data_IF_135840900237
#
_entry.id   IF_135840900237
#
_cell.length_a   1.000
_cell.length_b   1.000
_cell.length_c   1.000
_cell.angle_alpha   90.00
_cell.angle_beta   90.00
_cell.angle_gamma   90.00
#
_symmetry.space_group_name_H-M   'P 1'
#
loop_
_entity.id
_entity.type
_entity.pdbx_description
1 polymer ?
#
# COMPACT_ATOMS: atom_id res chain seq x y z
N UNK A 1 21.94 4.31 18.67
CA UNK A 1 22.07 4.79 17.31
C UNK A 1 20.95 6.09 17.31
N UNK A 2 20.79 6.46 16.06
CA UNK A 2 19.31 6.80 15.44
C UNK A 2 18.19 6.27 15.48
N UNK A 3 17.40 6.48 15.38
CA UNK A 3 15.95 5.75 15.45
C UNK A 3 16.04 5.34 13.87
N UNK A 4 16.08 4.57 12.80
CA UNK A 4 15.58 4.47 11.54
C UNK A 4 14.27 2.95 11.62
N UNK A 5 13.07 3.69 10.57
CA UNK A 5 12.21 2.85 10.29
C UNK A 5 12.63 2.44 8.45
N UNK A 6 12.56 1.08 8.05
CA UNK A 6 12.69 1.27 6.91
C UNK A 6 11.25 -0.20 6.34
N UNK A 7 10.71 0.43 5.51
CA UNK A 7 10.12 -0.61 4.52
C UNK A 7 9.78 -0.63 3.00
N UNK A 8 9.90 -1.89 2.87
CA UNK A 8 9.53 -2.48 1.59
C UNK A 8 8.25 -2.89 1.21
N UNK A 9 7.36 -2.78 0.46
CA UNK A 9 6.28 -3.38 -0.29
C UNK A 9 6.83 -3.83 -1.92
N UNK A 10 6.69 -5.45 -1.59
CA UNK A 10 7.42 -6.22 -3.12
C UNK A 10 5.94 -6.67 -3.65
N UNK A 11 5.78 -7.09 -4.80
CA UNK A 11 5.01 -7.79 -4.85
C UNK A 11 4.22 -9.31 -4.27
N UNK A 12 5.00 -9.70 -3.71
CA UNK A 12 4.74 -11.44 -3.06
C UNK A 12 5.08 -11.01 -2.10
N UNK A 13 5.78 -10.22 -1.19
CA UNK A 13 6.04 -10.20 0.47
C UNK A 13 6.47 -8.84 0.42
N UNK A 14 6.32 -8.13 1.92
CA UNK A 14 6.37 -6.68 2.41
C UNK A 14 7.31 -7.13 3.47
N UNK A 15 8.46 -6.22 3.50
CA UNK A 15 9.52 -6.35 5.33
C UNK A 15 9.14 -4.99 5.68
N UNK A 16 8.95 -5.12 6.90
CA UNK A 16 9.20 -3.44 8.29
C UNK A 16 10.44 -3.91 9.47
N UNK A 17 11.34 -3.38 8.30
CA UNK A 17 12.39 -3.41 9.88
C UNK A 17 12.54 -2.04 10.83
N UNK A 18 12.12 -1.98 12.23
CA UNK A 18 12.62 -0.90 12.76
C UNK A 18 14.05 -0.87 13.95
N UNK A 19 14.63 0.21 13.90
CA UNK A 19 15.80 -0.10 14.36
C UNK A 19 15.82 1.10 15.85
N UNK A 20 15.27 1.18 17.09
CA UNK A 20 15.12 1.94 18.31
C UNK A 20 16.00 1.13 19.13
N UNK A 21 16.63 2.24 19.63
CA UNK A 21 17.39 1.95 20.66
C UNK A 21 18.50 1.01 20.81
N UNK A 22 19.01 0.76 19.68
CA UNK A 22 20.30 -0.49 19.26
C UNK A 22 19.30 -1.55 19.17
N UNK A 23 18.02 -2.10 19.10
CA UNK A 23 17.71 -2.84 18.88
C UNK A 23 16.83 -3.08 17.83
N UNK A 24 17.35 -4.01 16.62
CA UNK A 24 16.80 -4.27 15.40
C UNK A 24 15.24 -4.97 15.35
N UNK A 25 13.84 -4.88 15.16
CA UNK A 25 13.01 -5.49 15.01
C UNK A 25 12.12 -5.49 13.46
N UNK A 26 12.40 -6.74 13.18
CA UNK A 26 12.29 -6.99 11.45
C UNK A 26 10.59 -7.84 11.28
N UNK A 27 9.74 -7.58 10.57
CA UNK A 27 8.35 -8.43 10.33
C UNK A 27 8.38 -8.64 9.07
N UNK A 28 7.97 -9.44 8.65
CA UNK A 28 8.48 -9.81 7.04
C UNK A 28 6.69 -11.05 6.84
N UNK A 29 6.45 -10.13 5.42
CA UNK A 29 4.38 -10.55 5.70
C UNK A 29 5.06 -10.96 4.37
N UNK A 30 4.30 -12.48 4.07
CA UNK A 30 4.29 -13.00 2.50
C UNK A 30 2.75 -13.06 1.91
N UNK A 31 1.58 -12.69 3.20
CA UNK A 31 0.50 -12.40 2.69
C UNK A 31 0.09 -10.89 2.16
N UNK A 32 1.13 -10.40 2.61
CA UNK A 32 1.41 -8.75 2.13
C UNK A 32 1.76 -8.71 1.32
N UNK A 33 1.32 -7.85 -0.20
CA UNK A 33 2.28 -7.39 -1.23
C UNK A 33 1.12 -6.63 -2.38
N UNK A 34 1.72 -6.49 -3.48
CA UNK A 34 0.76 -5.36 -4.20
C UNK A 34 0.61 -6.43 -5.28
N UNK A 35 1.15 -7.23 -5.65
CA UNK A 35 1.34 -8.02 -7.21
C UNK A 35 0.75 -9.47 -6.68
N UNK A 36 1.77 -10.26 -7.00
CA UNK A 36 1.64 -11.87 -6.41
C UNK A 36 0.77 -12.27 -5.01
N UNK A 37 0.66 -11.35 -4.39
CA UNK A 37 -0.02 -11.30 -2.69
C UNK A 37 -1.12 -10.17 -2.99
N UNK A 38 -1.49 -9.29 -3.84
CA UNK A 38 -2.76 -8.44 -3.96
C UNK A 38 -4.13 -9.42 -3.28
N UNK A 39 -4.42 -10.34 -3.98
CA UNK A 39 -5.35 -10.89 -3.06
C UNK A 39 -5.53 -11.41 -1.78
N UNK A 40 -4.31 -12.01 -1.22
CA UNK A 40 -4.36 -12.15 0.35
C UNK A 40 -4.26 -10.91 0.85
N UNK A 41 -3.58 -9.59 0.53
CA UNK A 41 -3.28 -8.64 0.80
C UNK A 41 -4.79 -7.92 1.30
N UNK A 42 -5.79 -8.24 0.72
CA UNK A 42 -7.39 -8.31 1.22
C UNK A 42 -7.60 -8.90 2.29
N UNK A 43 -7.31 -10.01 1.94
CA UNK A 43 -7.53 -10.90 3.20
C UNK A 43 -6.71 -10.70 4.72
N UNK A 44 -5.53 -9.82 4.78
CA UNK A 44 -4.86 -9.87 5.57
C UNK A 44 -5.58 -8.06 6.25
N UNK A 45 -6.09 -7.52 5.35
CA UNK A 45 -6.59 -5.91 5.93
C UNK A 45 -7.93 -5.77 5.99
N UNK A 46 -8.55 -6.42 5.03
CA UNK A 46 -10.12 -6.14 4.83
C UNK A 46 -10.20 -5.33 3.75
N UNK A 47 -11.50 -5.25 3.48
CA UNK A 47 -11.89 -4.34 1.97
C UNK A 47 -11.91 -3.18 2.68
N UNK A 48 -12.61 -2.82 4.03
CA UNK A 48 -12.71 -1.45 4.49
C UNK A 48 -11.24 -0.90 4.88
N UNK A 49 -10.49 -1.71 4.85
CA UNK A 49 -9.03 -0.74 5.29
C UNK A 49 -8.65 -0.13 3.52
N UNK A 50 -9.10 -0.45 2.93
CA UNK A 50 -8.70 -0.58 1.59
C UNK A 50 -9.79 0.83 1.20
N UNK A 51 -10.61 0.88 1.22
CA UNK A 51 -12.12 1.51 0.98
C UNK A 51 -11.76 2.68 1.40
N UNK A 52 -11.21 2.85 2.85
CA UNK A 52 -11.14 3.93 3.56
C UNK A 52 -10.15 5.14 3.00
N UNK A 53 -9.62 4.59 2.05
CA UNK A 53 -8.58 5.69 0.93
C UNK A 53 -8.97 5.88 -0.29
N UNK A 54 -10.01 5.60 -0.90
CA UNK A 54 -10.54 5.87 -2.31
C UNK A 54 -11.77 6.83 -1.82
N UNK A 55 -11.50 7.26 -2.89
CA UNK A 55 -12.46 8.86 -2.94
C UNK A 55 -13.76 8.69 -4.14
N UNK A 56 -13.93 7.46 -3.80
CA UNK A 56 -15.17 7.03 -4.62
C UNK A 56 -15.86 5.89 -4.09
N UNK A 57 -17.30 5.67 -4.53
CA UNK A 57 -17.76 5.02 -4.38
C UNK A 57 -17.45 3.55 -5.47
N UNK A 58 -17.30 2.30 -4.68
CA UNK A 58 -16.55 0.84 -4.78
C UNK A 58 -17.40 0.08 -4.21
N UNK A 59 -17.85 -1.50 -4.67
CA UNK A 59 -18.20 -2.50 -4.31
C UNK A 59 -16.87 -3.72 -4.29
N UNK A 60 -16.85 -3.93 -3.53
CA UNK A 60 -15.65 -5.56 -2.58
C UNK A 60 -15.60 -5.78 -4.28
N UNK A 61 -16.54 -6.48 -4.89
CA UNK A 61 -16.16 -7.38 -5.94
C UNK A 61 -15.06 -6.31 -6.95
N UNK A 62 -15.20 -5.03 -6.94
CA UNK A 62 -14.46 -4.22 -8.19
C UNK A 62 -13.23 -3.80 -7.22
N UNK A 63 -13.01 -4.20 -6.03
CA UNK A 63 -11.72 -4.25 -5.14
C UNK A 63 -10.98 -5.64 -5.77
N UNK A 64 -11.69 -6.47 -5.14
CA UNK A 64 -11.27 -8.05 -5.58
C UNK A 64 -11.17 -8.26 -6.76
N UNK A 65 -11.84 -7.92 -8.15
CA UNK A 65 -11.38 -7.59 -9.41
C UNK A 65 -10.19 -7.13 -9.51
N UNK A 66 -9.74 -6.18 -9.38
CA UNK A 66 -8.81 -5.80 -9.34
C UNK A 66 -7.14 -6.37 -8.74
N UNK A 67 -7.51 -6.61 -7.36
CA UNK A 67 -6.53 -7.30 -6.55
C UNK A 67 -5.91 -8.79 -7.70
N UNK A 68 -7.16 -9.51 -8.36
CA UNK A 68 -7.01 -10.91 -8.65
C UNK A 68 -6.36 -10.56 -10.12
N UNK A 69 -6.74 -9.83 -10.94
CA UNK A 69 -5.97 -9.25 -12.26
C UNK A 69 -4.63 -9.14 -11.43
N UNK A 70 -3.94 -8.19 -10.81
CA UNK A 70 -3.29 -8.09 -10.07
C UNK A 70 -2.65 -9.21 -9.99
N UNK A 71 -2.79 -9.89 -8.95
CA UNK A 71 -1.89 -11.44 -9.01
C UNK A 71 -1.81 -11.86 -9.74
N UNK A 72 -2.93 -11.97 -10.95
CA UNK A 72 -2.51 -12.84 -12.29
C UNK A 72 -1.44 -12.17 -13.40
N UNK A 73 -1.17 -10.76 -13.34
CA UNK A 73 -0.53 -10.04 -13.91
C UNK A 73 0.09 -8.94 -13.03
N UNK A 74 1.31 -9.05 -12.38
CA UNK A 74 2.22 -8.76 -10.86
C UNK A 74 2.60 -7.39 -11.70
N UNK A 75 3.03 -7.23 -12.89
CA UNK A 75 3.81 -6.50 -13.39
C UNK A 75 2.95 -5.29 -14.53
N UNK A 76 1.89 -5.61 -14.13
CA UNK A 76 0.65 -4.07 -14.46
C UNK A 76 0.62 -2.80 -14.10
N UNK A 77 1.14 -1.96 -14.21
CA UNK A 77 0.87 -0.31 -13.59
C UNK A 77 -0.72 -0.21 -14.20
N UNK A 78 -1.33 0.71 -12.82
CA UNK A 78 -2.57 1.33 -13.16
C UNK A 78 -2.29 2.12 -14.77
N UNK A 79 -3.56 2.17 -15.53
CA UNK A 79 -3.93 2.48 -16.90
C UNK A 79 -4.86 3.87 -16.76
N UNK A 80 -4.98 3.82 -15.81
CA UNK A 80 -6.32 5.01 -15.32
C UNK A 80 -6.24 5.52 -14.34
N UNK A 81 -6.58 6.66 -13.74
CA UNK A 81 -6.48 7.52 -12.61
C UNK A 81 -7.30 6.91 -11.24
N UNK A 82 -8.12 6.13 -11.57
CA UNK A 82 -9.45 5.63 -10.78
C UNK A 82 -8.63 4.06 -10.47
N UNK A 83 -7.59 3.45 -11.32
CA UNK A 83 -6.97 2.22 -10.70
C UNK A 83 -5.47 2.93 -10.12
N UNK A 84 -4.98 3.67 -10.31
CA UNK A 84 -4.08 4.41 -9.90
C UNK A 84 -4.45 4.92 -8.00
N UNK A 85 -5.73 5.36 -7.47
CA UNK A 85 -6.02 5.32 -6.62
C UNK A 85 -6.74 4.28 -5.79
N UNK A 86 -6.77 2.88 -6.53
CA UNK A 86 -6.97 1.67 -5.63
C UNK A 86 -5.80 1.18 -5.59
N UNK A 87 -4.94 1.09 -6.79
CA UNK A 87 -2.93 0.81 -6.05
C UNK A 87 -2.57 1.58 -4.62
N UNK A 88 -2.59 2.81 -5.11
CA UNK A 88 -2.37 3.43 -3.71
C UNK A 88 -3.33 2.96 -2.74
N UNK A 89 -4.31 2.84 -2.37
CA UNK A 89 -5.20 2.17 -1.54
C UNK A 89 -4.56 1.40 -0.76
N UNK A 90 -4.23 0.30 -1.58
CA UNK A 90 -3.89 -1.57 -1.73
C UNK A 90 -2.79 -0.96 -0.92
N UNK A 91 -1.96 -0.39 -1.27
CA UNK A 91 -0.26 0.07 -0.71
C UNK A 91 -0.54 0.91 0.58
N UNK A 92 -1.51 1.80 0.88
CA UNK A 92 -1.88 2.18 2.08
C UNK A 92 -2.40 1.62 3.34
N UNK A 93 -3.26 0.54 3.06
CA UNK A 93 -4.03 -0.40 3.23
C UNK A 93 -2.82 -1.50 4.01
N UNK A 94 -2.43 -1.98 3.19
CA UNK A 94 -1.03 -2.75 3.49
C UNK A 94 0.24 -2.12 4.23
N UNK A 95 0.64 -1.11 4.55
CA UNK A 95 1.51 -0.87 5.12
C UNK A 95 1.19 0.01 6.19
N UNK A 96 0.01 0.30 6.12
CA UNK A 96 -0.90 0.33 7.71
C UNK A 96 -1.32 -0.51 8.64
N UNK A 97 -1.62 -1.74 8.22
CA UNK A 97 -1.44 -3.43 8.55
C UNK A 97 -0.51 -3.67 9.38
N UNK A 98 0.34 -3.64 8.66
CA UNK A 98 1.65 -3.84 8.78
C UNK A 98 2.21 -3.15 9.94
N UNK A 99 2.22 -1.92 10.00
CA UNK A 99 2.66 -0.93 10.78
C UNK A 99 1.62 -1.50 12.23
N UNK A 100 0.42 -1.38 12.38
CA UNK A 100 -0.35 -1.79 13.66
C UNK A 100 -0.01 -3.11 14.15
N UNK A 101 0.43 -4.27 13.08
CA UNK A 101 0.97 -5.41 13.59
C UNK A 101 2.42 -5.34 14.32
N UNK A 102 3.06 -4.64 13.90
CA UNK A 102 4.36 -4.77 14.40
C UNK A 102 4.59 -3.86 15.55
N UNK A 103 4.16 -2.76 15.59
CA UNK A 103 4.43 -1.22 17.03
C UNK A 103 4.32 -1.99 17.95
N UNK A 104 3.54 -2.71 18.49
CA UNK A 104 3.59 -3.68 19.96
C UNK A 104 4.81 -4.21 19.98
N UNK A 105 6.10 -4.42 19.43
CA UNK A 105 6.88 -5.02 19.38
C UNK A 105 8.15 -4.81 19.83
N UNK A 106 8.44 -2.99 19.23
CA UNK A 106 8.87 -1.36 19.36
C UNK A 106 8.93 -1.34 20.52
N UNK A 107 7.91 -1.33 21.56
CA UNK A 107 7.56 -0.81 22.96
C UNK A 107 7.36 -1.98 24.15
N UNK A 108 8.30 -1.62 24.98
CA UNK A 108 8.34 -2.90 25.97
C UNK A 108 6.46 -2.51 27.12
N UNK A 109 5.74 -1.85 26.30
CA UNK A 109 4.26 -1.63 27.30
C UNK A 109 3.52 -1.77 26.24
N UNK A 110 2.60 -2.60 27.01
CA UNK A 110 1.14 -3.22 27.34
C UNK A 110 -0.15 -2.87 26.23
N UNK A 111 0.08 -1.66 26.01
CA UNK A 111 -0.67 -0.81 25.34
C UNK A 111 0.14 0.47 24.15
N UNK A 112 -0.43 -0.39 22.87
CA UNK A 112 -0.17 0.91 21.73
C UNK A 112 -1.74 0.64 21.10
N UNK A 113 -2.23 1.80 21.72
CA UNK A 113 -3.27 2.18 20.48
C UNK A 113 -3.27 2.01 19.47
N UNK A 114 -4.30 2.66 18.24
CA UNK A 114 -3.68 2.18 16.77
C UNK A 114 -3.79 3.76 16.55
N UNK A 115 -4.54 4.49 17.24
CA UNK A 115 -4.31 5.94 16.99
C UNK A 115 -2.98 6.47 18.18
N UNK A 116 -2.17 5.84 19.05
CA UNK A 116 -1.04 6.68 19.64
C UNK A 116 0.05 7.00 18.08
N UNK A 117 0.88 8.29 18.63
CA UNK A 117 1.47 8.49 18.29
C UNK A 117 2.84 7.53 17.53
N UNK A 118 3.37 7.30 16.22
CA UNK A 118 4.54 6.66 16.16
C UNK A 118 5.70 7.16 17.18
N UNK A 119 6.98 6.38 17.47
CA UNK A 119 7.64 6.47 17.91
C UNK A 119 8.35 7.71 17.05
N UNK A 120 9.35 8.57 17.73
CA UNK A 120 9.90 10.22 16.75
C UNK A 120 11.11 9.12 15.64
N UNK A 121 11.10 8.18 15.04
CA UNK A 121 12.26 8.10 14.06
C UNK A 121 12.80 9.21 13.03
N UNK A 122 13.84 9.37 13.38
CA UNK A 122 14.76 10.09 12.50
C UNK A 122 15.14 10.27 11.30
N UNK A 123 15.23 8.96 10.58
CA UNK A 123 15.11 8.05 9.49
C UNK A 123 14.09 7.24 8.89
N UNK A 124 13.52 7.57 7.85
CA UNK A 124 12.48 6.44 7.49
C UNK A 124 12.70 6.26 5.83
N UNK A 125 12.82 4.76 5.36
CA UNK A 125 13.27 4.39 4.05
C UNK A 125 12.53 4.08 3.29
N UNK A 126 11.83 4.12 2.24
CA UNK A 126 10.60 3.70 1.93
C UNK A 126 11.40 3.02 0.17
N UNK A 127 10.91 1.67 0.18
CA UNK A 127 12.04 1.04 -1.25
C UNK A 127 10.22 -0.38 -1.53
N UNK A 128 10.52 -0.56 -2.71
CA UNK A 128 9.70 -1.30 -3.77
C UNK A 128 9.03 -0.78 -4.33
N UNK A 129 9.10 -1.13 -5.26
CA UNK A 129 8.05 -0.21 -6.62
C UNK A 129 6.95 0.33 -6.71
N UNK A 130 5.79 -0.04 -5.86
CA UNK A 130 4.46 0.53 -5.59
C UNK A 130 5.09 2.28 -4.76
N UNK A 131 6.07 1.91 -3.84
CA UNK A 131 6.34 3.26 -2.94
C UNK A 131 7.39 4.18 -3.97
N UNK A 132 8.44 3.63 -4.44
CA UNK A 132 9.48 4.12 -5.37
C UNK A 132 9.25 4.38 -6.88
N UNK A 133 8.11 3.88 -7.36
CA UNK A 133 8.20 3.87 -8.79
C UNK A 133 6.60 5.08 -9.15
N UNK A 134 6.69 5.83 -8.60
CA UNK A 134 5.58 6.89 -8.37
C UNK A 134 6.14 7.93 -9.43
N UNK A 135 7.52 8.02 -10.35
CA UNK A 135 7.70 9.06 -11.02
C UNK A 135 7.95 10.44 -10.40
N UNK A 136 7.30 10.67 -9.42
CA UNK A 136 7.59 12.14 -8.41
C UNK A 136 8.04 11.87 -7.33
N UNK A 137 9.37 12.33 -6.37
CA UNK A 137 9.59 12.43 -5.38
C UNK A 137 8.69 12.85 -4.08
N UNK A 138 7.61 13.78 -4.53
CA UNK A 138 6.78 14.48 -3.86
C UNK A 138 5.73 13.53 -3.98
N UNK A 139 5.10 12.68 -4.20
CA UNK A 139 4.18 11.20 -4.06
C UNK A 139 4.83 10.48 -3.81
N UNK A 140 6.32 9.53 -3.90
CA UNK A 140 6.76 9.03 -2.98
C UNK A 140 6.68 9.21 -1.20
N UNK A 141 7.17 10.54 -1.51
CA UNK A 141 7.44 11.32 -0.10
C UNK A 141 5.31 10.99 0.48
N UNK A 142 4.35 11.39 -0.29
CA UNK A 142 3.28 11.56 0.12
C UNK A 142 2.78 10.09 0.76
N UNK A 143 3.19 9.15 0.13
CA UNK A 143 2.47 7.80 0.29
C UNK A 143 3.55 7.57 2.04
N UNK A 144 4.67 7.49 1.49
CA UNK A 144 5.57 7.42 2.78
C UNK A 144 4.41 7.93 4.38
N UNK A 145 4.08 9.32 4.38
CA UNK A 145 4.09 9.72 5.03
C UNK A 145 2.57 9.59 5.40
N UNK A 146 1.37 9.19 4.23
CA UNK A 146 -0.01 8.77 5.06
C UNK A 146 -0.07 7.68 5.70
N UNK A 147 0.99 6.91 5.25
CA UNK A 147 1.19 5.32 5.76
C UNK A 147 1.72 5.40 7.20
N UNK A 148 3.09 5.95 7.12
CA UNK A 148 3.86 5.81 8.86
C UNK A 148 3.29 6.71 9.50
N UNK A 149 2.72 8.05 8.90
CA UNK A 149 2.09 9.50 10.07
C UNK A 149 3.57 9.77 10.95
N UNK A 150 4.55 9.68 10.83
CA UNK A 150 6.00 10.48 11.66
C UNK A 150 5.30 11.13 12.54
N UNK A 151 6.19 11.63 13.82
CA UNK A 151 6.42 13.25 14.20
C UNK A 151 7.54 13.84 14.04
N UNK A 152 7.35 14.96 14.53
CA UNK A 152 8.60 15.83 14.85
C UNK A 152 9.40 15.73 13.53
N UNK A 153 10.83 15.90 13.52
CA UNK A 153 11.42 15.77 12.75
C UNK A 153 12.07 14.51 12.17
N UNK A 154 11.90 14.27 10.60
CA UNK A 154 12.09 13.29 9.79
C UNK A 154 12.93 13.10 8.46
N UNK A 155 14.10 12.79 8.71
CA UNK A 155 14.62 12.23 7.18
C UNK A 155 13.46 11.27 6.09
N UNK A 156 13.12 11.58 5.08
CA UNK A 156 12.44 10.72 3.72
C UNK A 156 13.68 10.37 3.08
N UNK A 157 14.03 8.85 2.70
CA UNK A 157 14.40 8.26 1.70
C UNK A 157 13.73 7.41 0.98
N UNK A 158 14.03 7.25 -0.40
CA UNK A 158 13.77 6.14 -1.16
C UNK A 158 15.15 5.13 -1.69
N UNK A 159 14.57 4.09 -1.82
CA UNK A 159 15.49 2.94 -2.66
C UNK A 159 14.99 2.47 -3.87
N UNK A 160 15.04 3.60 -4.81
CA UNK A 160 14.35 3.08 -6.25
C UNK A 160 15.01 2.32 -7.32
N UNK A 161 16.46 1.62 -6.59
CA UNK A 161 17.34 0.81 -7.06
C UNK A 161 17.08 -1.03 -6.42
N UNK A 162 16.26 -0.61 -4.93
CA UNK A 162 16.45 -1.87 -4.41
C UNK A 162 17.56 -2.80 -3.97
N UNK A 163 18.56 -1.36 -3.29
CA UNK A 163 19.52 -2.42 -2.79
C UNK A 163 19.57 -2.28 -1.52
N UNK A 164 18.52 -2.35 -0.38
CA UNK A 164 18.73 -2.50 0.96
C UNK A 164 18.78 -3.90 0.87
N UNK A 165 17.34 -4.60 0.16
CA UNK A 165 17.02 -5.80 -0.28
C UNK A 165 18.93 -6.93 -0.30
N UNK A 166 19.15 -6.06 -1.36
CA UNK A 166 20.86 -6.81 -1.98
C UNK A 166 21.59 -6.95 -0.89
N UNK A 167 21.65 -5.54 -0.02
CA UNK A 167 22.48 -5.25 0.81
C UNK A 167 22.62 -6.36 2.20
N UNK A 168 21.29 -6.46 2.50
CA UNK A 168 21.11 -7.37 3.94
C UNK A 168 21.76 -8.83 3.54
N UNK A 169 22.00 -9.36 1.89
CA UNK A 169 22.68 -10.31 1.87
C UNK A 169 24.31 -10.11 2.19
N UNK A 170 24.83 -9.17 2.14
CA UNK A 170 25.98 -8.75 2.39
C UNK A 170 26.20 -8.64 3.47
N UNK A 171 25.48 -7.96 4.45
CA UNK A 171 25.64 -7.65 6.03
C UNK A 171 26.70 -8.32 6.62
N UNK A 172 26.13 -9.57 6.50
CA UNK A 172 26.56 -10.61 7.09
C UNK A 172 28.21 -11.12 6.81
N UNK A 173 28.68 -10.93 5.72
CA UNK A 173 30.07 -10.87 5.27
C UNK A 173 30.97 -9.57 5.88
N UNK A 174 30.23 -8.70 5.62
CA UNK A 174 31.32 -6.64 5.17
C UNK A 174 29.92 -6.23 5.26
N UNK A 175 29.61 -5.65 6.60
CA UNK A 175 28.87 -4.40 7.26
C UNK A 175 29.65 -3.44 6.72
N UNK A 176 31.01 -3.20 7.08
CA UNK A 176 31.37 -1.65 6.85
C UNK A 176 31.34 -1.62 4.97
N UNK A 177 31.46 -2.38 4.61
CA UNK A 177 30.77 -2.39 2.99
C UNK A 177 29.52 -1.84 2.55
N UNK A 178 28.53 -2.18 3.50
CA UNK A 178 27.12 -2.08 3.51
C UNK A 178 27.39 -0.48 3.57
N UNK A 179 27.52 -0.22 4.76
CA UNK A 179 27.74 0.98 5.72
C UNK A 179 28.14 1.82 4.20
N UNK A 180 29.34 2.05 3.80
CA UNK A 180 30.13 2.45 2.76
C UNK A 180 29.14 2.69 1.45
N UNK A 181 28.14 1.62 0.95
CA UNK A 181 27.30 1.90 0.03
C UNK A 181 26.28 2.61 0.71
N UNK A 182 25.86 2.40 1.61
CA UNK A 182 24.84 3.37 1.52
C UNK A 182 25.07 5.20 1.76
N UNK A 183 26.55 5.64 2.42
CA UNK A 183 26.97 6.62 2.52
C UNK A 183 27.17 7.14 1.65
N UNK A 184 27.29 6.38 0.46
CA UNK A 184 27.73 7.07 -0.88
C UNK A 184 26.48 8.00 -1.58
N UNK A 185 25.29 7.56 -1.04
CA UNK A 185 24.53 7.95 -1.95
C UNK A 185 23.48 8.00 -2.37
N UNK A 186 23.69 6.69 -2.22
CA UNK A 186 22.61 5.53 -3.49
C UNK A 186 21.56 5.62 -2.69
N UNK A 187 20.99 5.95 -1.42
CA UNK A 187 19.38 6.05 -1.70
C UNK A 187 19.16 7.73 -1.66
N UNK A 188 17.87 8.00 -2.43
CA UNK A 188 17.33 8.72 -3.07
C UNK A 188 16.96 9.40 -1.47
N UNK A 189 17.96 10.49 -1.58
CA UNK A 189 17.03 11.51 -0.29
C UNK A 189 15.73 12.68 -0.87
N UNK A 190 14.78 11.97 -0.29
CA UNK A 190 12.87 12.93 -0.74
C UNK A 190 13.21 14.01 0.00
N UNK A 191 13.99 14.09 1.12
CA UNK A 191 13.88 15.50 2.01
C UNK A 191 13.62 15.47 3.55
N UNK A 192 13.51 16.43 4.18
CA UNK A 192 13.63 16.66 5.33
C UNK A 192 12.11 16.95 5.74
N UNK A 193 11.45 16.14 6.81
CA UNK A 193 9.90 16.60 6.89
C UNK A 193 10.07 16.91 8.44
N UNK A 194 9.45 17.71 8.69
CA UNK A 194 8.48 18.54 9.94
C UNK A 194 7.05 18.20 10.16
N UNK A 195 7.11 17.33 10.76
CA UNK A 195 5.71 16.90 11.11
C UNK A 195 4.80 17.09 12.13
N UNK A 196 4.04 18.26 12.03
CA UNK A 196 3.30 18.89 12.86
C UNK A 196 2.17 17.35 13.43
N UNK A 197 2.02 16.95 15.38
CA UNK A 197 1.53 16.23 15.69
C UNK A 197 -0.01 17.27 16.06
N UNK A 198 -1.32 16.41 16.61
CA UNK A 198 -2.67 17.21 16.50
C UNK A 198 -3.25 17.36 15.53
N UNK A 199 -4.72 17.65 15.88
CA UNK A 199 -5.85 17.62 15.19
C UNK A 199 -6.82 19.28 15.29
N UNK A 200 -7.17 19.87 14.40
CA UNK A 200 -8.11 20.87 14.42
C UNK A 200 -9.52 20.26 14.44
N UNK A 201 -10.14 20.95 14.87
CA UNK A 201 -11.65 21.05 14.56
C UNK A 201 -12.32 21.67 13.49
N UNK A 202 -11.20 22.63 12.88
CA UNK A 202 -11.55 23.29 11.66
C UNK A 202 -10.39 23.14 10.40
N UNK A 203 -10.72 23.07 9.18
CA UNK A 203 -10.20 22.69 8.12
C UNK A 203 -9.54 24.21 8.15
N UNK A 204 -8.30 24.15 7.20
CA UNK A 204 -7.49 25.50 7.12
C UNK A 204 -7.30 26.49 7.97
N UNK A 205 -7.49 26.47 9.42
CA UNK A 205 -6.72 27.13 10.48
C UNK A 205 -5.12 27.29 10.29
N UNK A 206 -4.78 28.84 10.45
CA UNK A 206 -3.60 28.86 10.76
C UNK A 206 -2.46 27.82 11.41
N UNK A 207 -2.27 27.10 11.85
CA UNK A 207 -1.16 26.41 12.65
C UNK A 207 0.21 26.03 12.81
N UNK A 208 0.86 27.27 11.95
CA UNK A 208 2.45 27.58 12.26
C UNK A 208 2.62 28.59 11.15
N UNK A 209 3.73 29.66 11.64
CA UNK A 209 4.73 30.05 10.63
C UNK A 209 5.87 29.26 10.54
N UNK A 210 6.35 29.28 9.07
CA UNK A 210 7.86 28.60 9.01
C UNK A 210 8.41 30.02 8.60
N UNK A 211 9.73 30.10 8.41
CA UNK A 211 10.82 31.29 8.50
C UNK A 211 11.90 29.89 8.03
N UNK A 212 12.13 30.85 6.99
CA UNK A 212 13.31 29.95 5.82
C UNK A 212 14.52 31.10 5.49
N UNK A 213 15.48 30.58 5.98
CA UNK A 213 16.53 31.40 6.05
C UNK A 213 17.69 30.52 5.29
N UNK A 214 18.14 31.04 3.60
CA UNK A 214 19.03 30.42 2.86
C UNK A 214 20.17 31.42 2.86
N UNK A 215 21.74 30.80 2.49
CA UNK A 215 22.85 31.95 2.21
C UNK A 215 22.75 32.88 1.67
N UNK A 216 22.94 34.41 1.56
CA UNK A 216 22.68 35.11 0.61
C UNK A 216 21.46 35.75 0.29
N UNK A 217 20.16 34.99 0.76
CA UNK A 217 18.79 35.31 0.31
C UNK A 217 17.87 36.23 1.71
N UNK A 218 17.20 37.03 1.13
CA UNK A 218 16.06 37.33 2.19
C UNK A 218 15.43 36.42 2.71
N UNK A 219 14.88 36.43 4.00
CA UNK A 219 14.43 35.13 5.15
C UNK A 219 12.69 34.91 4.24
N UNK A 220 12.26 33.89 3.67
CA UNK A 220 10.90 33.92 3.40
C UNK A 220 10.06 33.15 4.47
N UNK A 221 8.89 33.98 4.82
CA UNK A 221 8.04 33.61 5.99
C UNK A 221 6.55 33.02 5.41
N UNK A 222 6.10 32.02 5.67
CA UNK A 222 5.03 30.71 4.84
C UNK A 222 4.16 30.17 6.15
N UNK A 223 2.78 30.64 6.01
CA UNK A 223 2.00 30.43 6.97
C UNK A 223 1.40 28.97 6.62
N UNK A 224 1.66 27.80 7.39
CA UNK A 224 1.01 26.27 7.62
C UNK A 224 -0.38 26.56 8.02
N UNK A 225 -1.41 25.86 7.35
CA UNK A 225 -3.12 25.38 7.32
C UNK A 225 -2.55 24.54 7.92
N UNK A 226 -3.80 24.14 8.71
CA UNK A 226 -4.31 22.24 9.44
C UNK A 226 -4.72 22.08 7.82
N UNK A 227 -4.65 20.62 7.96
CA UNK A 227 -4.94 20.13 6.55
C UNK A 227 -4.05 19.88 5.36
N UNK A 228 -2.79 20.72 5.66
CA UNK A 228 -1.96 21.50 4.56
C UNK A 228 -0.87 20.12 4.54
N UNK A 229 -0.20 19.43 3.44
CA UNK A 229 1.29 19.53 3.21
C UNK A 229 1.45 20.56 2.30
N UNK A 230 2.71 20.97 2.75
CA UNK A 230 3.35 21.89 2.15
C UNK A 230 4.86 21.18 1.55
N UNK A 231 5.37 21.10 0.39
CA UNK A 231 6.34 21.43 -0.40
C UNK A 231 7.12 22.69 -0.64
N UNK A 232 8.23 22.26 0.02
CA UNK A 232 9.15 24.19 -0.51
C UNK A 232 10.40 23.20 -1.04
N UNK A 233 10.67 24.32 -2.56
CA UNK A 233 11.61 23.56 -3.58
C UNK A 233 12.90 24.14 -2.98
N UNK A 234 13.67 23.18 -2.09
CA UNK A 234 14.65 23.50 -1.67
C UNK A 234 15.56 22.33 -2.33
N UNK A 235 16.41 22.85 -3.20
CA UNK A 235 17.34 21.76 -3.88
C UNK A 235 18.21 20.79 -3.42
N UNK A 236 18.20 19.33 -3.99
CA UNK A 236 18.81 18.49 -3.51
C UNK A 236 20.44 19.45 -2.91
N UNK A 237 21.05 18.99 -1.55
CA UNK A 237 22.11 19.68 -0.85
C UNK A 237 22.11 20.75 -0.82
N UNK A 238 21.32 21.99 -0.76
CA UNK A 238 21.01 23.04 -0.63
C UNK A 238 20.74 23.61 0.91
N UNK A 239 21.50 23.78 1.70
CA UNK A 239 21.41 24.25 3.20
C UNK A 239 20.14 25.15 3.99
N UNK A 240 19.27 25.10 4.69
CA UNK A 240 18.58 26.44 5.10
C UNK A 240 18.69 26.34 6.61
N UNK A 241 18.19 27.35 7.53
CA UNK A 241 17.93 27.66 8.89
C UNK A 241 16.46 27.74 8.45
N UNK A 242 15.52 26.85 9.28
CA UNK A 242 14.66 26.65 9.68
C UNK A 242 13.82 27.04 10.79
N UNK A 243 12.84 28.42 11.36
CA UNK A 243 12.47 28.87 12.43
C UNK A 243 10.38 28.35 11.95
N UNK A 244 10.50 27.50 13.12
CA UNK A 244 9.35 26.76 12.86
C UNK A 244 8.06 27.63 14.28
N UNK A 245 7.19 28.17 14.29
CA UNK A 245 6.79 28.62 15.28
C UNK A 245 5.18 27.87 15.07
N UNK A 246 5.16 26.84 16.15
CA UNK A 246 3.09 26.50 15.82
C UNK A 246 2.64 27.57 17.05
N UNK A 247 1.19 27.95 16.08
CA UNK A 247 0.69 29.09 16.49
C UNK A 247 -0.68 28.58 16.75
N UNK A 248 -1.59 27.19 16.01
CA UNK A 248 -2.47 26.24 16.38
C UNK A 248 -2.22 25.47 18.07
N UNK A 249 -3.89 25.76 18.57
CA UNK A 249 -4.17 25.34 19.62
C UNK A 249 -3.80 23.58 19.63
N UNK A 250 -3.41 23.18 20.17
CA UNK A 250 -3.42 21.10 20.49
C UNK A 250 -2.30 20.98 19.51
N UNK A 251 -1.50 21.86 18.76
CA UNK A 251 -0.58 21.32 17.59
C UNK A 251 0.71 21.33 18.61
N UNK A 252 1.73 20.42 18.04
CA UNK A 252 2.96 20.72 18.32
C UNK A 252 3.85 19.97 17.08
N UNK A 253 5.08 20.16 17.78
CA UNK A 253 6.52 19.27 16.97
C UNK A 253 7.47 18.90 17.92
N UNK A 254 7.03 17.30 17.73
CA UNK A 254 7.18 16.61 18.81
C UNK A 254 7.63 17.12 20.80
N UNK A 255 5.89 17.60 20.36
CA UNK A 255 5.72 17.90 22.42
C UNK A 255 6.27 19.50 22.27
N UNK A 256 6.67 20.01 21.01
CA UNK A 256 7.58 21.40 21.29
C UNK A 256 6.78 22.34 20.35
N UNK A 257 6.29 23.98 20.30
CA UNK A 257 5.97 24.71 20.18
C UNK A 257 6.34 25.42 19.03
N UNK A 258 7.94 25.51 19.51
CA UNK A 258 8.73 26.57 18.78
C UNK A 258 10.19 25.19 18.36
N UNK A 259 10.58 25.45 17.06
CA UNK A 259 12.11 24.41 16.66
C UNK A 259 12.70 25.42 15.71
N UNK A 260 14.05 25.19 15.76
CA UNK A 260 15.06 25.62 15.10
C UNK A 260 15.93 24.72 14.85
N UNK A 261 16.20 24.55 13.11
CA UNK A 261 17.42 23.32 13.00
C UNK A 261 17.61 24.09 11.34
N UNK A 262 19.07 23.47 11.39
CA UNK A 262 19.28 22.98 9.64
C UNK A 262 18.83 22.00 8.92
N UNK A 263 18.32 22.48 8.09
CA UNK A 263 17.77 21.34 6.91
C UNK A 263 18.91 21.45 5.56
N UNK A 264 18.37 20.34 4.77
CA UNK A 264 19.58 20.29 3.51
C UNK A 264 17.90 19.44 2.49
N UNK A 265 17.85 20.31 1.52
CA UNK A 265 17.11 19.77 0.40
C UNK A 265 17.28 18.51 0.17
N UNK A 266 16.22 18.11 -0.56
CA UNK A 266 15.70 16.52 -1.02
C UNK A 266 15.31 16.78 -2.69
N UNK A 267 14.98 15.70 -3.33
CA UNK A 267 14.49 15.51 -4.38
C UNK A 267 12.39 16.12 -4.09
N UNK A 268 11.89 15.84 -3.37
CA UNK A 268 10.96 16.55 -2.63
C UNK A 268 11.36 17.66 -2.14
N UNK A 269 12.30 18.09 -1.75
CA UNK A 269 12.34 19.77 -0.84
C UNK A 269 12.01 19.88 0.47
N UNK A 270 11.96 20.62 0.84
CA UNK A 270 11.72 20.61 2.57
C UNK A 270 10.18 20.42 2.50
N UNK A 271 9.66 19.69 3.33
CA UNK A 271 8.37 19.01 3.15
C UNK A 271 7.61 19.47 5.02
N UNK A 272 6.62 20.22 4.63
CA UNK A 272 6.02 20.37 6.26
C UNK A 272 4.39 19.87 6.23
N UNK A 273 4.47 18.95 7.29
CA UNK A 273 3.22 18.54 7.64
C UNK A 273 2.13 18.73 8.19
N UNK A 274 0.99 19.59 7.91
CA UNK A 274 0.04 20.26 8.53
C UNK A 274 -1.03 19.57 9.19
N UNK A 275 -1.34 17.95 8.46
CA UNK A 275 -2.10 17.39 8.04
C UNK A 275 -2.69 16.98 9.39
N UNK A 276 -2.27 17.11 10.84
CA UNK A 276 -2.93 16.14 11.80
C UNK A 276 -1.91 14.90 11.61
N UNK A 277 -2.24 14.62 13.07
CA UNK A 277 -1.67 13.34 13.66
C UNK A 277 -2.73 13.02 14.82
N UNK A 278 -3.41 11.61 14.74
CA UNK A 278 -3.74 10.34 13.26
C UNK A 278 -4.26 11.29 12.43
N UNK A 279 -4.17 11.13 11.33
CA UNK A 279 -4.40 11.51 9.75
C UNK A 279 -5.45 11.86 9.98
N UNK A 280 -6.27 12.88 9.67
CA UNK A 280 -8.18 12.89 9.57
C UNK A 280 -8.70 12.77 8.24
N UNK A 281 -8.93 11.43 8.01
CA UNK A 281 -9.26 10.79 6.64
C UNK A 281 -10.91 11.32 6.85
N UNK A 282 -11.39 11.99 5.76
CA UNK A 282 -12.61 12.12 5.48
C UNK A 282 -13.30 10.76 5.30
N UNK A 283 -14.52 10.63 5.76
CA UNK A 283 -15.61 9.78 6.37
C UNK A 283 -16.49 9.00 5.17
N UNK A 284 -16.40 9.86 3.98
CA UNK A 284 -17.16 9.88 3.01
C UNK A 284 -16.84 9.84 1.42
N UNK A 285 -16.94 9.04 0.91
CA UNK A 285 -15.93 9.36 -0.48
C UNK A 285 -16.52 10.60 -1.72
N UNK A 286 -17.17 11.37 -0.91
CA UNK A 286 -17.31 12.74 -1.71
C UNK A 286 -16.70 13.61 -1.07
N UNK A 287 -16.50 13.27 0.55
CA UNK A 287 -15.21 14.43 1.20
C UNK A 287 -13.86 13.79 1.00
N UNK A 288 -13.60 12.81 0.63
CA UNK A 288 -12.46 12.17 -0.21
C UNK A 288 -12.02 12.82 -1.23
N UNK A 289 -13.19 12.56 -2.19
CA UNK A 289 -12.76 12.93 -3.69
C UNK A 289 -12.48 14.69 -3.30
N UNK A 290 -12.65 15.39 -2.74
CA UNK A 290 -11.75 16.63 -1.98
C UNK A 290 -10.16 16.95 -1.27
N UNK A 291 -10.60 15.93 -0.51
CA UNK A 291 -9.70 16.03 0.44
C UNK A 291 -8.10 15.12 -0.58
N UNK A 292 -8.02 14.00 -1.13
CA UNK A 292 -7.15 13.15 -1.58
C UNK A 292 -6.25 13.86 -3.50
N UNK A 293 -7.30 14.39 -3.84
CA UNK A 293 -6.60 15.00 -5.32
C UNK A 293 -6.31 16.61 -4.87
N UNK A 294 -6.06 16.90 -3.72
CA UNK A 294 -5.96 18.18 -3.24
C UNK A 294 -4.74 18.12 -2.31
N UNK A 295 -4.50 16.63 -1.92
CA UNK A 295 -2.99 16.29 -1.22
C UNK A 295 -2.30 15.86 -2.47
N UNK A 296 -2.80 15.35 -3.47
CA UNK A 296 -2.08 14.67 -4.69
C UNK A 296 -1.35 16.65 -5.27
N UNK A 297 -2.06 17.03 -5.71
CA UNK A 297 -1.65 18.45 -6.14
C UNK A 297 -0.78 18.95 -5.19
N UNK A 298 -0.83 19.36 -3.71
CA UNK A 298 0.10 19.73 -2.68
C UNK A 298 1.94 18.66 -2.76
N UNK A 299 1.73 17.50 -2.91
CA UNK A 299 2.79 16.47 -3.17
C UNK A 299 3.51 16.87 -4.32
N UNK A 300 2.64 16.77 -5.48
CA UNK A 300 3.75 17.10 -6.77
C UNK A 300 3.64 18.09 -7.12
N UNK A 301 2.86 19.46 -6.83
CA UNK A 301 3.23 20.52 -7.65
C UNK A 301 1.82 20.92 -8.75
N UNK A 302 1.12 20.05 -9.11
CA UNK A 302 0.69 19.37 -10.79
C UNK A 302 -1.16 20.27 -10.17
N UNK A 303 -2.19 20.82 -10.37
CA UNK A 303 -3.50 20.96 -10.72
C UNK A 303 -4.00 19.93 -9.92
N UNK A 304 -4.94 20.67 -9.08
CA UNK A 304 -6.08 19.98 -8.06
C UNK A 304 -6.41 18.92 -9.61
N UNK A 305 -6.90 17.74 -9.76
CA UNK A 305 -7.86 17.13 -10.40
C UNK A 305 -9.15 16.33 -9.58
N UNK A 306 -9.95 17.02 -9.81
CA UNK A 306 -11.31 16.81 -9.82
C UNK A 306 -11.76 15.16 -9.66
N UNK A 307 -12.32 14.19 -8.71
CA UNK A 307 -12.63 13.07 -9.22
C UNK A 307 -14.12 12.97 -10.26
N UNK A 308 -13.88 12.74 -11.57
CA UNK A 308 -15.60 12.67 -11.78
C UNK A 308 -16.53 12.21 -10.77
N UNK A 309 -17.65 13.53 -10.99
CA UNK A 309 -19.21 12.65 -10.37
C UNK A 309 -19.76 11.47 -10.78
N UNK A 310 -19.81 10.95 -11.17
CA UNK A 310 -19.87 9.49 -11.91
C UNK A 310 -19.27 8.58 -11.09
N UNK A 311 -18.27 8.36 -10.43
CA UNK A 311 -17.98 7.74 -9.65
C UNK A 311 -18.23 7.82 -8.09
N UNK A 312 -18.32 8.76 -7.71
CA UNK A 312 -19.14 9.23 -6.78
C UNK A 312 -20.85 8.57 -6.45
N UNK A 313 -20.96 8.46 -7.60
CA UNK A 313 -22.55 8.14 -7.66
C UNK A 313 -21.96 6.13 -6.72
N UNK A 314 -23.49 5.61 -6.42
CA UNK A 314 -23.25 4.03 -5.95
C UNK A 314 -23.41 3.41 -7.34
N UNK A 315 -23.02 2.41 -7.52
CA UNK A 315 -23.03 1.87 -8.43
C UNK A 315 -24.55 1.26 -8.69
N UNK A 316 -25.37 1.37 -9.85
CA UNK A 316 -26.63 0.42 -9.67
C UNK A 316 -26.38 -0.86 -10.06
N UNK A 317 -26.69 -1.82 -8.48
CA UNK A 317 -26.74 -3.14 -9.37
C UNK A 317 -27.99 -3.39 -9.36
N UNK A 318 -27.94 -3.67 -10.52
CA UNK A 318 -28.94 -4.32 -11.78
C UNK A 318 -29.26 -5.52 -10.70
N UNK A 319 -30.17 -5.88 -9.99
CA UNK A 319 -30.27 -6.72 -9.36
C UNK A 319 -31.15 -7.81 -10.42
N UNK A 320 -30.24 -9.19 -11.01
CA UNK A 320 -31.92 -8.99 -12.26
C UNK A 320 -33.16 -9.53 -11.78
N UNK A 321 -33.83 -8.98 -12.03
CA UNK A 321 -35.44 -9.35 -11.67
C UNK A 321 -35.58 -10.99 -11.78
N UNK A 322 -35.90 -11.29 -10.81
CA UNK A 322 -36.15 -12.99 -10.19
C UNK A 322 -37.45 -13.23 -11.46
N UNK A 323 -36.52 -13.98 -12.85
CA UNK A 323 -37.91 -14.48 -13.51
C UNK A 323 -39.29 -15.35 -12.88
N UNK A 324 -40.45 -14.78 -12.76
CA UNK A 324 -41.55 -15.10 -12.38
C UNK A 324 -41.34 -16.59 -12.45
N UNK A 325 -41.02 -17.30 -11.10
CA UNK A 325 -41.19 -18.88 -11.18
C UNK A 325 -42.61 -19.18 -12.01
N UNK A 326 -42.36 -19.87 -12.70
CA UNK A 326 -43.17 -21.17 -13.73
C UNK A 326 -44.18 -21.77 -12.72
N UNK A 327 -45.57 -21.66 -12.57
CA UNK A 327 -45.88 -22.37 -11.78
C UNK A 327 -46.16 -23.47 -11.70
N UNK A 328 -45.85 -24.49 -10.96
CA UNK A 328 -45.95 -25.69 -10.62
C UNK A 328 -46.95 -26.19 -10.87
N UNK A 329 -46.27 -27.13 -12.29
CA UNK A 329 -47.64 -28.27 -12.74
C UNK A 329 -48.33 -28.96 -12.01
N UNK A 330 -49.56 -28.94 -11.89
CA UNK A 330 -50.25 -29.76 -10.96
C UNK A 330 -50.20 -31.18 -11.03
N UNK A 331 -49.38 -31.88 -9.59
CA UNK A 331 -49.44 -33.26 -9.97
C UNK A 331 -50.76 -34.61 -9.71
N UNK A 332 -51.21 -35.04 -10.73
CA UNK A 332 -52.42 -35.36 -11.02
C UNK A 332 -52.75 -36.59 -9.49
N UNK A 333 -53.32 -36.41 -8.35
CA UNK A 333 -53.21 -38.00 -7.89
C UNK A 333 -53.76 -38.69 -8.15
N UNK A 334 -53.19 -40.07 -8.69
CA UNK A 334 -53.72 -41.60 -8.78
C UNK A 334 -53.20 -41.99 -7.59
N UNK A 335 -54.27 -43.00 -7.23
CA UNK A 335 -54.79 -43.35 -6.04
C UNK A 335 -53.71 -44.55 -5.47
N UNK A 336 -53.89 -44.89 -4.00
CA UNK A 336 -53.61 -45.85 -3.54
C UNK A 336 -54.17 -46.92 -4.38
N UNK A 337 -52.98 -47.84 -3.93
CA UNK A 337 -53.47 -49.56 -4.15
C UNK A 337 -51.91 -50.21 -3.21
N UNK A 338 -52.76 -50.89 -1.99
CA UNK A 338 -51.56 -51.88 -0.96
C UNK A 338 -51.05 -52.69 -1.95
N UNK A 339 -50.03 -52.60 -1.22
CA UNK A 339 -49.48 -54.34 -1.65
C UNK A 339 -48.27 -54.16 -0.46
N UNK A 340 -48.25 -55.44 0.20
CA UNK A 340 -47.74 -56.29 1.71
C UNK A 340 -46.19 -56.18 1.24
N UNK A 341 -45.72 -55.99 2.13
CA UNK A 341 -44.41 -56.00 3.14
C UNK A 341 -43.48 -56.85 2.47
N UNK A 342 -42.25 -56.59 2.68
CA UNK A 342 -40.88 -57.62 2.55
C UNK A 342 -39.75 -56.57 2.91
N UNK A 343 -39.65 -56.85 4.36
CA UNK A 343 -38.58 -55.83 4.73
C UNK A 343 -37.32 -56.40 4.00
N UNK A 344 -36.26 -55.48 3.67
CA UNK A 344 -34.79 -55.83 3.38
C UNK A 344 -33.93 -54.59 3.94
N UNK A 345 -32.78 -55.36 4.12
CA UNK A 345 -31.89 -54.00 4.97
C UNK A 345 -31.35 -53.36 4.46
N UNK A 346 -31.13 -51.64 5.12
CA UNK A 346 -30.13 -50.88 4.13
C UNK A 346 -28.66 -51.66 4.49
N UNK A 347 -27.87 -51.06 2.98
CA UNK A 347 -25.98 -51.20 3.25
C UNK A 347 -25.66 -50.10 4.10
N UNK A 348 -24.94 -51.04 5.05
CA UNK A 348 -23.83 -50.14 5.69
C UNK A 348 -22.40 -49.49 4.45
N UNK A 349 -22.56 -48.45 5.19
CA UNK A 349 -21.49 -47.67 4.59
C UNK A 349 -19.75 -47.68 4.74
N UNK A 350 -18.66 -48.75 3.80
CA UNK A 350 -17.45 -48.75 4.75
C UNK A 350 -16.73 -48.22 5.04
N UNK A 351 -16.38 -48.10 6.32
CA UNK A 351 -15.05 -47.40 6.48
C UNK A 351 -13.97 -47.09 6.16
N UNK A 352 -13.81 -46.17 6.01
CA UNK A 352 -12.14 -45.77 4.95
C UNK A 352 -10.91 -46.05 6.38
N UNK A 353 -10.28 -47.10 5.77
CA UNK A 353 -8.86 -47.71 6.31
C UNK A 353 -8.08 -46.54 7.15
N UNK A 354 -7.34 -46.30 8.04
CA UNK A 354 -6.16 -45.20 8.52
C UNK A 354 -5.41 -45.59 7.48
N UNK A 355 -4.31 -44.04 6.85
CA UNK A 355 -2.67 -44.30 6.58
C UNK A 355 -1.97 -44.88 7.66
N UNK A 356 -0.84 -45.43 7.48
CA UNK A 356 0.26 -45.24 8.34
C UNK A 356 1.22 -44.44 8.71
N UNK A 357 1.22 -44.30 9.91
CA UNK A 357 2.41 -42.84 10.36
C UNK A 357 3.85 -43.18 10.19
N UNK A 358 4.30 -42.06 9.38
CA UNK A 358 5.37 -41.96 8.78
C UNK A 358 6.43 -41.00 10.17
N UNK A 359 7.08 -41.87 10.50
CA UNK A 359 8.23 -41.77 11.69
C UNK A 359 9.04 -40.84 11.13
N UNK A 360 9.88 -40.39 11.99
CA UNK A 360 11.01 -39.02 11.92
C UNK A 360 12.36 -40.46 12.25
N UNK A 361 13.50 -39.74 11.37
CA UNK A 361 14.76 -40.76 11.43
C UNK A 361 15.48 -40.30 9.93
N UNK A 362 17.38 -40.17 10.33
CA UNK A 362 18.10 -39.56 9.52
C UNK A 362 18.85 -40.41 8.46
N UNK A 363 19.32 -39.54 7.66
CA UNK A 363 20.62 -40.07 7.11
C UNK A 363 21.58 -41.54 6.97
N UNK A 364 21.59 -41.69 5.58
CA UNK A 364 23.01 -42.49 5.03
C UNK A 364 23.32 -42.26 3.58
N UNK A 365 24.18 -42.82 2.98
CA UNK A 365 24.97 -42.12 1.46
C UNK A 365 25.11 -43.63 1.24
N UNK A 366 25.00 -43.73 0.09
CA UNK A 366 25.63 -44.83 -0.95
C UNK A 366 24.79 -45.02 -2.62
N UNK A 367 25.85 -44.97 -3.24
CA UNK A 367 25.79 -45.11 -4.90
C UNK A 367 25.34 -46.55 -5.04
N UNK A 368 24.85 -46.45 -6.74
CA UNK A 368 24.18 -47.79 -7.53
C UNK A 368 24.38 -47.05 -8.57
N UNK A 369 25.16 -47.38 -9.73
CA UNK A 369 24.27 -47.10 -10.76
C UNK A 369 23.29 -47.94 -11.17
N UNK A 370 22.85 -47.78 -12.63
CA UNK A 370 21.71 -48.07 -12.95
C UNK A 370 20.97 -47.59 -14.57
N UNK A 371 21.68 -47.42 -15.52
CA UNK A 371 20.88 -47.73 -17.03
C UNK A 371 19.97 -47.97 -17.30
N UNK A 372 18.76 -47.31 -17.60
CA UNK A 372 17.67 -47.61 -18.15
C UNK A 372 17.25 -46.98 -19.34
N UNK A 373 17.04 -47.46 -20.63
CA UNK A 373 16.99 -46.59 -21.81
C UNK A 373 14.89 -46.88 -22.02
N UNK A 374 14.31 -46.33 -22.72
CA UNK A 374 13.48 -46.33 -23.63
C UNK A 374 12.53 -45.52 -22.68
N UNK A 375 11.23 -45.06 -23.67
CA UNK A 375 10.90 -44.68 -24.74
C UNK A 375 10.35 -43.22 -25.01
N UNK A 376 10.79 -42.43 -25.87
CA UNK A 376 10.38 -41.24 -26.53
C UNK A 376 8.60 -41.64 -26.76
N UNK A 377 7.45 -40.97 -26.55
CA UNK A 377 6.78 -41.23 -27.04
C UNK A 377 6.24 -39.58 -27.96
N UNK A 378 5.92 -39.83 -29.45
CA UNK A 378 5.76 -38.86 -30.21
C UNK A 378 4.44 -38.50 -29.68
N UNK A 379 4.29 -36.69 -29.47
CA UNK A 379 3.14 -36.28 -29.33
C UNK A 379 3.07 -35.61 -30.98
N UNK A 380 1.90 -36.09 -31.46
CA UNK A 380 1.48 -35.64 -32.94
C UNK A 380 0.94 -34.20 -32.78
N UNK A 381 1.46 -33.19 -33.33
CA UNK A 381 0.76 -31.75 -33.10
C UNK A 381 -0.44 -31.97 -33.69
N UNK A 382 -1.44 -31.03 -33.16
CA UNK A 382 -2.78 -30.39 -33.52
C UNK A 382 -2.87 -29.70 -34.43
N UNK A 383 -3.41 -29.51 -35.23
CA UNK A 383 -2.80 -27.56 -35.82
C UNK A 383 -4.06 -26.20 -35.64
N UNK A 384 -3.23 -25.44 -34.92
CA UNK A 384 -4.30 -24.35 -34.01
C UNK A 384 -5.49 -24.24 -34.63
N UNK A 385 -6.36 -23.49 -33.61
CA UNK A 385 -8.04 -23.10 -34.01
C UNK A 385 -7.65 -21.70 -34.72
N UNK A 386 -8.55 -21.30 -35.33
CA UNK A 386 -8.80 -20.28 -36.19
C UNK A 386 -9.11 -19.25 -34.94
N UNK A 387 -8.34 -18.02 -35.61
CA UNK A 387 -9.06 -16.52 -35.01
C UNK A 387 -10.60 -16.29 -34.95
N UNK A 388 -11.39 -15.43 -34.32
CA UNK A 388 -12.53 -14.73 -34.48
C UNK A 388 -11.96 -13.50 -34.50
N UNK A 389 -12.90 -13.29 -35.85
CA UNK A 389 -13.13 -12.00 -36.28
C UNK A 389 -13.02 -10.66 -35.33
N UNK A 390 -12.65 -9.35 -36.23
CA UNK A 390 -12.97 -8.05 -34.97
C UNK A 390 -14.62 -7.94 -34.99
N UNK A 391 -14.85 -7.65 -33.58
CA UNK A 391 -15.85 -7.03 -33.37
C UNK A 391 -15.60 -5.57 -33.30
N UNK A 392 -16.43 -5.12 -33.94
CA UNK A 392 -16.40 -3.56 -34.02
C UNK A 392 -16.62 -2.83 -33.24
N UNK A 393 -15.90 -1.43 -33.64
CA UNK A 393 -15.71 -0.48 -32.38
C UNK A 393 -17.01 0.09 -31.49
N UNK A 394 -16.70 0.04 -29.98
CA UNK A 394 -17.45 1.21 -29.44
C UNK A 394 -16.76 2.02 -28.79
N UNK A 395 -15.63 2.45 -29.50
CA UNK A 395 -14.94 3.52 -28.70
C UNK A 395 -15.84 5.00 -28.81
N UNK A 396 -16.07 5.53 -27.88
CA UNK A 396 -16.54 7.06 -27.50
C UNK A 396 -16.85 7.01 -25.69
N UNK A 397 -15.66 7.39 -25.00
CA UNK A 397 -15.69 7.87 -23.81
C UNK A 397 -14.68 7.93 -23.32
N UNK A 398 -13.70 6.50 -23.63
CA UNK A 398 -12.68 6.01 -22.44
C UNK A 398 -11.04 7.47 -22.68
N UNK A 399 -11.31 8.38 -23.31
CA UNK A 399 -10.22 9.06 -24.61
C UNK A 399 -9.45 10.30 -23.06
N UNK A 400 -10.38 10.54 -22.41
CA UNK A 400 -10.10 11.15 -21.08
C UNK A 400 -8.99 10.43 -20.19
N UNK A 401 -9.62 9.52 -19.77
CA UNK A 401 -8.93 8.44 -18.31
C UNK A 401 -7.20 8.52 -18.76
N UNK A 402 -7.07 8.11 -19.50
CA UNK A 402 -5.29 7.93 -20.25
C UNK A 402 -4.16 9.18 -20.23
N UNK A 403 -4.78 9.98 -20.97
CA UNK A 403 -3.92 11.29 -21.33
C UNK A 403 -3.90 12.05 -19.39
N UNK A 404 -5.08 11.96 -18.48
CA UNK A 404 -5.02 12.50 -17.37
C UNK A 404 -3.58 11.46 -16.49
N UNK A 405 -3.69 10.70 -16.62
CA UNK A 405 -2.46 9.42 -16.08
C UNK A 405 -1.13 9.80 -16.70
N UNK A 406 -1.03 9.88 -17.66
CA UNK A 406 0.42 10.24 -18.66
C UNK A 406 0.87 11.68 -18.06
N UNK A 407 0.41 12.60 -17.84
CA UNK A 407 0.78 13.79 -17.04
C UNK A 407 1.24 13.65 -15.45
N UNK A 408 0.07 12.95 -15.14
CA UNK A 408 1.21 12.79 -13.35
C UNK A 408 2.03 11.73 -13.52
N UNK A 409 2.46 10.76 -14.32
CA UNK A 409 3.56 10.06 -14.35
C UNK A 409 4.60 10.76 -14.73
N UNK A 410 4.81 11.92 -16.26
CA UNK A 410 5.37 12.67 -16.34
C UNK A 410 5.67 13.55 -15.52
#
# INVERSE_FOLDING_TARGET
GPSVLAVDIGSANSTLAAAVDGHVTTSIRTDIGLGHSARSLIDAVGYEAVRAWLPFQITDSEILTYALNKTLRPATIPETLRELYLEHALLRAALRGMLLAARPVWRATTLDDADDDLLPFQRIIGAGGGITGTGRPGMTALLLLDTLQPVGVTRLQSDPYALIPALGAVARISPEAVVQVLDSGNLEELGTCINLSGNSRTSGDTIAQVTITRAGEPAETHTIRSGQLWLYPLPQGVRAQLDVRVTGRGFSIDGKSRLKLNVVGGTAGLIIVGRGRPLPLATTPRALAEQMPAWYAQATGDPVRAIPEVWLTAPVIAVPADDPAEPAAARRRRGLLRRRARQAAAPALDSVPPLPDVDSGAAAESEGRGRRRRRRRDRQDAPPAAAPAPLKDKQADEIGDVDDLRELLS
#
